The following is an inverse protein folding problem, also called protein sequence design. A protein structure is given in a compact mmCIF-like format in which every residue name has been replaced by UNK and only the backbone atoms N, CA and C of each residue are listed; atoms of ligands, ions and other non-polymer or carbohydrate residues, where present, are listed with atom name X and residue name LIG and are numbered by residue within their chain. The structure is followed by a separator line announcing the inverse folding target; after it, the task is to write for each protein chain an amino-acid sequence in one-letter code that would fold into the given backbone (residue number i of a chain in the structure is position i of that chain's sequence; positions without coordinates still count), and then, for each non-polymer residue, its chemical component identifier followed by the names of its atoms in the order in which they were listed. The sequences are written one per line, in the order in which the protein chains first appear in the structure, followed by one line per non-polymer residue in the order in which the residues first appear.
data_IF_411012093343
#
_entry.id   IF_411012093343
#
_cell.length_a   1.000
_cell.length_b   1.000
_cell.length_c   1.000
_cell.angle_alpha   90.00
_cell.angle_beta   90.00
_cell.angle_gamma   90.00
#
_symmetry.space_group_name_H-M   'P 1'
#
loop_
_entity.id
_entity.type
_entity.pdbx_description
1 polymer ?
#
# COMPACT_ATOMS: atom_id res chain seq x y z
N UNK A 1 -12.26 0.15 -12.52
CA UNK A 1 -11.92 -1.06 -12.61
C UNK A 1 -10.37 -1.85 -11.63
N UNK A 2 -10.74 -2.69 -11.23
CA UNK A 2 -9.14 -3.23 -9.83
C UNK A 2 -8.13 -3.67 -10.74
N UNK A 3 -7.27 -3.92 -10.13
CA UNK A 3 -5.70 -4.08 -11.16
C UNK A 3 -5.85 -5.64 -10.93
N UNK A 4 -5.80 -6.43 -12.11
CA UNK A 4 -4.94 -7.77 -12.45
C UNK A 4 -3.56 -7.57 -12.53
N UNK A 5 -2.48 -8.30 -11.56
CA UNK A 5 -1.27 -8.85 -11.82
C UNK A 5 -0.78 -9.38 -12.70
N UNK A 6 -0.19 -9.46 -13.87
CA UNK A 6 0.39 -10.78 -14.72
C UNK A 6 0.43 -12.03 -14.25
N UNK A 7 -0.35 -12.94 -14.63
CA UNK A 7 0.11 -14.11 -13.94
C UNK A 7 -1.33 -14.35 -12.90
N UNK A 8 -1.96 -13.69 -12.55
CA UNK A 8 -3.33 -13.66 -11.56
C UNK A 8 -4.18 -13.53 -12.02
N UNK A 9 -5.54 -14.71 -11.57
CA UNK A 9 -6.71 -14.85 -12.57
C UNK A 9 -7.62 -13.75 -10.94
N UNK A 10 -6.72 -13.02 -10.17
CA UNK A 10 -7.75 -12.46 -9.46
C UNK A 10 -6.92 -11.10 -9.15
N UNK A 11 -8.22 -9.95 -9.14
CA UNK A 11 -7.48 -8.56 -9.18
C UNK A 11 -7.31 -8.24 -7.48
N UNK A 12 -5.92 -7.47 -7.09
CA UNK A 12 -6.16 -6.61 -5.71
C UNK A 12 -7.13 -5.96 -5.11
N UNK A 13 -7.10 -6.53 -4.14
CA UNK A 13 -8.51 -5.83 -3.07
C UNK A 13 -8.28 -4.17 -3.41
N UNK A 14 -8.69 -3.29 -3.30
CA UNK A 14 -9.49 -1.63 -3.44
C UNK A 14 -8.39 -1.07 -1.95
N UNK A 15 -7.34 -1.01 -1.84
CA UNK A 15 -6.78 -0.28 -0.47
C UNK A 15 -6.25 0.81 -0.96
N UNK A 16 -6.13 1.70 0.23
CA UNK A 16 -5.20 2.87 -0.13
C UNK A 16 -3.82 2.75 -0.34
N UNK A 17 -3.38 1.45 0.50
CA UNK A 17 -1.93 1.06 -0.18
C UNK A 17 -1.43 0.77 -1.43
N UNK A 18 -2.42 -0.08 -1.87
CA UNK A 18 -2.20 -0.17 -3.94
C UNK A 18 -2.74 0.75 -3.98
N UNK A 19 -3.70 2.08 -3.91
CA UNK A 19 -4.15 3.39 -4.85
C UNK A 19 -2.59 4.44 -4.39
N UNK A 20 -2.11 4.44 -3.45
CA UNK A 20 -0.42 5.43 -3.34
C UNK A 20 0.32 4.90 -4.32
N UNK A 21 0.31 3.57 -4.35
CA UNK A 21 1.86 2.72 -5.31
C UNK A 21 0.95 2.90 -6.29
N UNK A 22 0.17 2.97 -6.88
CA UNK A 22 -0.39 3.28 -8.21
C UNK A 22 0.22 4.47 -9.17
N UNK A 23 -0.55 5.44 -7.88
CA UNK A 23 0.06 6.69 -8.05
C UNK A 23 1.28 7.32 -8.32
N UNK A 24 2.49 6.76 -7.68
CA UNK A 24 3.49 7.18 -7.24
C UNK A 24 4.01 6.07 -9.02
N UNK A 25 3.69 5.02 -9.42
CA UNK A 25 3.92 4.31 -10.32
C UNK A 25 3.81 5.05 -12.33
N UNK A 26 2.54 5.57 -11.91
CA UNK A 26 2.16 6.53 -12.94
C UNK A 26 2.35 8.01 -13.03
N UNK A 27 3.27 8.58 -11.88
CA UNK A 27 3.46 9.65 -11.92
C UNK A 27 5.34 9.11 -12.74
N UNK A 28 5.68 8.37 -12.03
CA UNK A 28 6.95 7.90 -12.44
C UNK A 28 6.93 7.76 -14.12
N UNK A 29 5.62 7.15 -14.61
CA UNK A 29 5.73 6.54 -15.72
C UNK A 29 5.62 7.98 -16.55
N UNK A 30 4.53 8.48 -16.32
CA UNK A 30 4.32 10.24 -16.69
C UNK A 30 5.59 10.87 -16.96
N UNK A 31 6.73 10.82 -16.31
CA UNK A 31 8.09 11.57 -16.86
C UNK A 31 8.48 10.48 -17.41
N UNK A 32 8.72 9.76 -17.52
CA UNK A 32 9.34 8.37 -18.82
C UNK A 32 8.98 8.71 -20.22
N UNK A 33 7.27 9.12 -19.92
CA UNK A 33 6.81 9.59 -21.57
C UNK A 33 7.17 10.53 -21.73
N UNK A 34 7.29 12.21 -20.95
CA UNK A 34 7.55 13.17 -21.52
C UNK A 34 9.40 12.95 -21.62
N UNK A 35 9.83 12.08 -21.46
CA UNK A 35 11.39 11.89 -21.68
C UNK A 35 11.65 11.08 -22.69
N UNK A 36 10.69 10.45 -23.75
CA UNK A 36 10.88 9.49 -24.54
C UNK A 36 11.40 7.88 -23.89
N UNK A 37 11.27 7.81 -22.85
CA UNK A 37 11.33 7.00 -22.05
C UNK A 37 10.90 5.48 -21.53
N UNK A 38 10.89 4.35 -21.88
CA UNK A 38 10.46 3.25 -21.29
C UNK A 38 9.03 3.29 -20.41
N UNK A 39 8.39 2.71 -20.19
CA UNK A 39 7.00 2.62 -18.96
C UNK A 39 7.73 1.06 -18.75
N UNK A 40 7.69 1.46 -17.41
CA UNK A 40 7.99 0.38 -15.86
C UNK A 40 6.47 -0.20 -15.79
N UNK A 41 6.71 -1.66 -15.53
CA UNK A 41 5.11 -2.36 -15.07
C UNK A 41 4.90 -2.04 -13.62
N UNK A 42 3.65 -2.02 -12.65
CA UNK A 42 3.58 -1.62 -11.99
C UNK A 42 3.61 -2.92 -10.87
N UNK A 43 4.19 -3.05 -10.12
CA UNK A 43 5.07 -4.33 -9.03
C UNK A 43 4.13 -3.52 -7.76
N UNK A 44 2.69 -4.63 -6.92
CA UNK A 44 2.26 -4.28 -5.59
C UNK A 44 3.69 -5.04 -4.92
N UNK A 45 4.15 -3.79 -4.16
CA UNK A 45 4.12 -4.28 -2.30
C UNK A 45 3.25 -4.47 -1.19
N UNK A 46 3.33 -6.08 -1.02
CA UNK A 46 2.49 -5.85 0.59
C UNK A 46 3.44 -5.46 1.73
N UNK A 47 3.10 -4.44 1.95
CA UNK A 47 3.63 -3.80 3.63
C UNK A 47 3.11 -5.09 4.89
N UNK A 48 2.10 -5.13 4.31
CA UNK A 48 1.19 -5.80 4.99
C UNK A 48 -0.08 -4.32 5.94
N UNK A 49 -0.83 -4.75 6.65
CA UNK A 49 -2.30 -4.05 7.49
C UNK A 49 -2.44 -4.46 8.46
N UNK A 50 -2.90 -3.01 9.34
CA UNK A 50 -3.46 -3.38 10.20
C UNK A 50 -4.73 -2.85 10.59
N UNK A 51 -5.89 -3.75 10.95
CA UNK A 51 -7.17 -3.23 11.60
C UNK A 51 -6.97 -2.63 13.06
N UNK A 52 -8.03 -1.79 13.60
CA UNK A 52 -7.63 -1.37 15.15
C UNK A 52 -9.18 -2.03 15.17
N UNK A 53 -8.84 -2.08 16.65
CA UNK A 53 -10.05 -2.71 17.27
C UNK A 53 -9.90 -2.18 18.66
N UNK A 54 -10.77 -0.70 18.40
CA UNK A 54 -11.22 0.33 19.30
C UNK A 54 -9.46 1.02 19.16
N UNK A 55 -9.51 2.36 20.18
CA UNK A 55 -8.43 3.01 20.66
C UNK A 55 -6.77 2.38 20.80
N UNK A 56 -7.21 1.37 21.21
CA UNK A 56 -6.06 0.80 22.10
C UNK A 56 -5.60 -0.45 21.71
N UNK A 57 -6.53 -1.08 20.48
CA UNK A 57 -6.18 -2.55 20.40
C UNK A 57 -6.74 -2.88 18.83
N UNK A 58 -5.71 -3.97 18.54
CA UNK A 58 -6.08 -4.01 16.71
C UNK A 58 -5.47 -5.28 16.62
N UNK A 59 -5.63 -6.07 15.30
CA UNK A 59 -4.84 -7.17 14.40
C UNK A 59 -4.37 -6.84 13.33
N UNK A 60 -3.28 -7.52 12.84
CA UNK A 60 -2.61 -6.85 11.45
C UNK A 60 -1.63 -8.20 11.42
N UNK A 61 -1.20 -7.81 10.37
CA UNK A 61 0.12 -8.81 9.92
C UNK A 61 0.37 -7.36 9.10
N UNK A 62 2.37 -6.94 9.96
CA UNK A 62 3.00 -6.03 9.15
C UNK A 62 4.10 -7.12 8.81
N UNK A 63 4.84 -6.87 7.51
CA UNK A 63 5.76 -7.61 7.08
C UNK A 63 6.00 -9.03 6.86
N UNK A 64 5.12 -9.62 6.88
CA UNK A 64 4.53 -10.77 7.18
C UNK A 64 4.19 -11.94 9.11
N UNK A 65 4.25 -10.54 9.57
CA UNK A 65 4.41 -11.33 10.87
C UNK A 65 3.15 -10.83 11.42
N UNK A 66 1.87 -11.78 11.86
CA UNK A 66 1.13 -11.38 12.90
C UNK A 66 1.27 -10.45 14.08
N UNK A 67 0.44 -9.66 13.87
CA UNK A 67 0.64 -8.41 15.56
C UNK A 67 -0.80 -8.47 15.94
N UNK A 68 -0.89 -8.00 17.26
CA UNK A 68 -2.56 -7.81 17.86
C UNK A 68 -1.81 -7.22 19.20
N UNK A 69 -3.55 -6.51 19.80
CA UNK A 69 -3.40 -5.75 20.91
C UNK A 69 -2.40 -4.37 20.83
N UNK A 70 -1.86 -4.03 22.08
CA UNK A 70 -1.70 -2.49 21.58
C UNK A 70 -0.18 -2.18 20.68
N UNK A 71 0.03 -3.64 20.52
CA UNK A 71 1.11 -3.29 19.23
C UNK A 71 0.76 -3.03 17.94
N UNK A 72 -0.23 -3.63 17.88
CA UNK A 72 -0.99 -3.68 16.20
C UNK A 72 -1.67 -2.13 16.60
N UNK A 73 -2.22 -1.89 17.89
CA UNK A 73 -2.61 -0.08 17.27
C UNK A 73 -1.80 0.91 17.60
N UNK A 74 -0.53 0.90 18.37
CA UNK A 74 0.94 1.47 17.69
C UNK A 74 1.42 1.63 16.33
N UNK A 75 1.04 0.43 15.82
CA UNK A 75 1.56 -0.13 14.33
C UNK A 75 0.62 0.90 12.89
N UNK A 76 -0.72 0.93 13.74
CA UNK A 76 -1.54 1.37 12.72
C UNK A 76 -1.87 3.63 12.99
N UNK A 77 -0.92 3.79 13.70
CA UNK A 77 -0.54 5.12 13.87
C UNK A 77 0.90 5.32 13.34
N UNK A 78 1.64 4.83 13.07
CA UNK A 78 2.55 4.98 12.42
C UNK A 78 2.12 4.66 10.93
N UNK A 79 1.27 3.41 10.66
CA UNK A 79 0.94 3.78 9.22
C UNK A 79 0.14 4.52 8.63
N UNK A 80 -0.22 5.60 9.29
CA UNK A 80 -1.12 6.37 9.14
C UNK A 80 -0.10 7.52 9.12
N UNK A 81 0.61 7.66 10.11
CA UNK A 81 1.18 9.21 9.93
C UNK A 81 2.25 9.45 8.96
N UNK A 82 2.73 7.87 8.24
CA UNK A 82 3.40 7.60 6.95
C UNK A 82 2.60 8.05 6.00
N UNK A 83 1.33 7.82 6.03
CA UNK A 83 1.11 8.28 4.70
C UNK A 83 0.53 9.43 4.58
N UNK A 84 0.20 10.23 5.56
CA UNK A 84 0.54 11.86 5.80
C UNK A 84 1.72 12.35 5.01
N UNK A 85 2.60 12.06 5.67
CA UNK A 85 4.21 12.55 5.31
C UNK A 85 4.25 12.33 3.93
N UNK A 86 3.49 10.75 3.52
CA UNK A 86 3.69 10.59 1.85
C UNK A 86 3.14 11.74 0.81
N UNK A 87 1.90 12.21 1.58
CA UNK A 87 1.39 13.28 0.53
C UNK A 87 1.30 14.84 0.95
N UNK A 88 2.05 15.44 1.47
CA UNK A 88 2.48 16.47 1.91
C UNK A 88 4.07 16.73 2.02
#
# INVERSE_FOLDING_TARGET
SAYIPEGEERPLPTTAQIAMQQGENVAQNIKNILHGQPKEPFNYVNRGTVCSLGANDGIGVVYGKNIVGKKAAFMKKVIDTRSIFKLG
#
